data_IF_009476043321
#
_entry.id   IF_009476043321
#
_cell.length_a   1.000
_cell.length_b   1.000
_cell.length_c   1.000
_cell.angle_alpha   90.00
_cell.angle_beta   90.00
_cell.angle_gamma   90.00
#
_symmetry.space_group_name_H-M   'P 1'
#
loop_
_entity.id
_entity.type
_entity.pdbx_description
1 polymer ?
#
# COMPACT_ATOMS: atom_id res chain seq x y z
N UNK A 1 -9.15 12.69 15.10
CA UNK A 1 -9.41 11.88 16.72
C UNK A 1 -8.52 10.67 15.39
N UNK A 2 -7.91 9.98 16.56
CA UNK A 2 -7.32 8.64 15.81
C UNK A 2 -8.25 7.81 15.73
N UNK A 3 -8.57 6.59 14.92
CA UNK A 3 -9.19 5.77 15.15
C UNK A 3 -10.33 6.04 14.47
N UNK A 4 -11.04 7.02 13.92
CA UNK A 4 -12.51 7.36 13.54
C UNK A 4 -12.44 7.59 11.96
N UNK A 5 -12.14 7.00 11.64
CA UNK A 5 -12.45 6.87 9.72
C UNK A 5 -13.57 6.64 10.08
N UNK A 6 -14.87 7.88 9.19
CA UNK A 6 -15.77 6.82 8.50
C UNK A 6 -16.62 7.36 7.44
N UNK A 7 -17.54 6.67 7.08
CA UNK A 7 -18.55 7.11 5.90
C UNK A 7 -19.90 7.82 6.60
N UNK A 8 -20.38 8.52 7.86
CA UNK A 8 -20.92 9.23 8.36
C UNK A 8 -21.50 9.93 7.85
N UNK A 9 -22.71 10.66 7.74
CA UNK A 9 -22.50 12.01 7.12
C UNK A 9 -22.27 13.45 8.23
N UNK A 10 -22.15 14.25 7.94
CA UNK A 10 -21.45 15.39 8.87
C UNK A 10 -22.73 15.73 10.47
N UNK A 11 -23.11 15.74 10.22
CA UNK A 11 -24.68 15.72 11.41
C UNK A 11 -24.22 14.61 12.46
N UNK A 12 -24.16 13.24 12.05
CA UNK A 12 -24.24 11.89 12.49
C UNK A 12 -22.53 11.89 13.31
N UNK A 13 -21.46 12.07 12.59
CA UNK A 13 -20.36 12.12 13.19
C UNK A 13 -20.32 13.04 14.63
N UNK A 14 -21.10 14.49 14.67
CA UNK A 14 -21.04 15.24 15.78
C UNK A 14 -22.57 14.69 17.13
N UNK A 15 -23.31 13.89 16.51
CA UNK A 15 -24.42 13.61 17.30
C UNK A 15 -23.82 12.68 18.13
N UNK A 16 -22.72 11.31 17.27
CA UNK A 16 -22.04 10.39 18.28
C UNK A 16 -20.72 10.94 19.02
N UNK A 17 -19.88 11.54 18.23
CA UNK A 17 -18.82 11.80 18.57
C UNK A 17 -18.95 13.01 20.33
N UNK A 18 -20.17 13.72 20.22
CA UNK A 18 -20.99 14.21 21.36
C UNK A 18 -21.01 13.05 22.70
N UNK A 19 -21.35 12.10 22.46
CA UNK A 19 -21.86 10.73 23.09
C UNK A 19 -20.61 10.17 24.25
N UNK A 20 -19.47 10.60 23.39
CA UNK A 20 -18.23 10.03 24.09
C UNK A 20 -17.79 11.34 25.07
N UNK A 21 -17.69 11.05 26.79
CA UNK A 21 -17.08 11.79 27.87
C UNK A 21 -16.45 12.60 27.49
N UNK A 22 -16.62 13.75 27.50
CA UNK A 22 -15.39 14.96 27.75
C UNK A 22 -15.32 15.15 26.10
N UNK A 23 -16.36 14.82 25.38
CA UNK A 23 -16.71 15.56 23.94
C UNK A 23 -17.89 16.53 24.19
N UNK A 24 -19.28 16.12 25.13
CA UNK A 24 -19.77 16.34 24.59
C UNK A 24 -20.43 18.00 24.26
N UNK A 25 -19.50 18.75 25.46
CA UNK A 25 -19.26 20.40 24.61
C UNK A 25 -18.27 20.84 23.43
N UNK A 26 -17.58 20.24 23.09
CA UNK A 26 -16.33 19.85 22.20
C UNK A 26 -16.51 20.98 20.66
N UNK A 27 -16.17 21.25 20.60
CA UNK A 27 -16.16 22.29 18.99
C UNK A 27 -14.75 21.64 18.31
N UNK A 28 -15.62 20.80 17.19
CA UNK A 28 -15.19 20.11 16.21
C UNK A 28 -14.02 21.10 14.87
N UNK A 29 -13.12 21.32 15.05
CA UNK A 29 -12.59 22.85 13.38
C UNK A 29 -12.24 21.56 12.24
N UNK A 30 -12.68 20.30 12.71
CA UNK A 30 -12.65 19.57 11.28
C UNK A 30 -13.12 18.34 11.62
N UNK A 31 -13.93 17.68 10.71
CA UNK A 31 -14.73 16.29 11.11
C UNK A 31 -14.10 15.64 9.51
N UNK A 32 -12.84 14.92 9.92
CA UNK A 32 -12.09 14.37 8.78
C UNK A 32 -12.28 13.34 8.58
N UNK A 33 -13.01 12.06 9.41
CA UNK A 33 -13.18 10.86 9.17
C UNK A 33 -13.85 10.40 8.01
N UNK A 34 -13.49 10.49 6.90
CA UNK A 34 -14.00 10.39 5.82
C UNK A 34 -12.87 9.51 4.78
N UNK A 35 -13.92 8.63 4.67
CA UNK A 35 -13.23 7.52 3.42
C UNK A 35 -13.30 8.01 2.26
N UNK A 36 -12.41 7.99 1.51
CA UNK A 36 -11.66 8.32 0.05
C UNK A 36 -11.15 6.91 -0.72
N UNK A 37 -11.60 7.20 -1.73
CA UNK A 37 -11.31 6.34 -2.81
C UNK A 37 -9.77 6.28 -2.94
N UNK A 38 -8.48 5.77 -3.04
CA UNK A 38 -7.94 5.95 -3.61
C UNK A 38 -7.33 5.10 -4.79
N UNK A 39 -7.10 5.78 -5.69
CA UNK A 39 -6.82 5.48 -7.49
C UNK A 39 -5.17 4.41 -7.13
N UNK A 40 -5.25 3.11 -7.76
CA UNK A 40 -4.06 2.52 -7.40
C UNK A 40 -3.96 1.53 -8.69
N UNK A 41 -2.67 1.16 -8.78
CA UNK A 41 -2.22 0.24 -9.85
C UNK A 41 -2.32 -1.49 -9.40
N UNK A 42 -2.63 -2.16 -10.26
CA UNK A 42 -2.61 -3.83 -10.16
C UNK A 42 -0.95 -3.77 -9.99
N UNK A 43 -0.53 -3.97 -9.07
CA UNK A 43 1.03 -3.93 -9.29
C UNK A 43 2.22 -5.18 -9.52
N UNK A 44 1.10 -6.74 -9.07
CA UNK A 44 1.69 -7.62 -9.82
C UNK A 44 1.48 -8.06 -10.99
N UNK A 45 0.87 -7.83 -11.77
CA UNK A 45 0.32 -7.37 -13.07
C UNK A 45 0.94 -6.83 -14.15
N UNK A 46 1.43 -5.78 -13.28
CA UNK A 46 1.95 -4.27 -14.46
C UNK A 46 3.47 -4.17 -13.99
N UNK A 47 4.14 -4.72 -12.85
CA UNK A 47 5.25 -4.41 -12.41
C UNK A 47 6.46 -4.98 -11.75
N UNK A 48 7.33 -4.96 -12.66
CA UNK A 48 8.10 -5.69 -12.18
C UNK A 48 8.92 -6.06 -11.02
N UNK A 49 9.50 -7.17 -10.14
CA UNK A 49 10.14 -6.88 -8.74
C UNK A 49 10.89 -6.05 -8.84
N UNK A 50 11.93 -4.94 -9.56
CA UNK A 50 12.31 -4.08 -9.23
C UNK A 50 11.41 -2.68 -9.84
N UNK A 51 10.38 -2.79 -9.46
CA UNK A 51 9.18 -1.67 -9.99
C UNK A 51 9.11 -1.11 -10.90
N UNK A 52 9.52 -1.12 -12.39
CA UNK A 52 9.28 -0.75 -13.80
C UNK A 52 8.43 -1.18 -14.38
N UNK A 53 8.02 -1.04 -15.40
CA UNK A 53 6.65 -1.48 -16.06
C UNK A 53 7.44 -2.99 -16.89
N UNK A 54 6.63 -3.69 -16.55
CA UNK A 54 6.98 -4.82 -17.63
C UNK A 54 6.91 -4.78 -18.94
N UNK A 55 5.61 -3.83 -19.41
CA UNK A 55 5.33 -4.36 -20.50
C UNK A 55 5.45 -3.01 -21.97
N UNK A 56 6.04 -2.04 -21.32
CA UNK A 56 6.28 -0.86 -21.71
C UNK A 56 7.30 -0.37 -21.97
N UNK A 57 7.84 0.38 -21.45
CA UNK A 57 9.23 1.52 -21.45
C UNK A 57 9.90 0.92 -20.06
N UNK A 58 11.01 0.50 -19.65
CA UNK A 58 11.75 0.17 -18.43
C UNK A 58 12.38 1.54 -17.59
N UNK A 59 12.18 2.52 -18.03
CA UNK A 59 12.69 3.73 -17.93
C UNK A 59 11.68 4.54 -16.79
N UNK A 60 10.42 4.07 -16.76
CA UNK A 60 9.18 4.28 -15.94
C UNK A 60 8.68 3.13 -14.97
N UNK A 61 9.12 3.39 -13.54
CA UNK A 61 8.55 2.71 -12.67
C UNK A 61 7.74 3.48 -11.54
N UNK A 62 6.77 2.56 -10.25
CA UNK A 62 5.66 3.03 -10.04
C UNK A 62 6.64 2.86 -8.67
N UNK A 63 6.30 4.05 -7.15
CA UNK A 63 6.20 3.56 -5.74
C UNK A 63 5.13 4.18 -5.30
N UNK A 64 5.16 3.83 -4.03
CA UNK A 64 4.24 4.68 -3.16
C UNK A 64 2.71 4.24 -3.07
N UNK A 65 1.73 5.01 -2.68
CA UNK A 65 0.17 4.75 -3.15
C UNK A 65 -0.03 4.40 -4.10
N UNK A 66 0.33 4.59 -5.28
CA UNK A 66 0.18 3.96 -6.28
C UNK A 66 0.42 2.60 -6.88
N UNK A 67 1.05 1.91 -6.06
CA UNK A 67 1.53 0.48 -6.12
C UNK A 67 1.04 -0.26 -5.00
N UNK A 68 -0.44 0.41 -4.17
CA UNK A 68 -0.83 -0.34 -3.09
C UNK A 68 -0.42 -0.37 -1.80
N UNK A 69 0.74 0.75 -1.87
CA UNK A 69 1.28 0.49 0.12
C UNK A 69 -0.02 1.66 0.39
N UNK A 70 0.06 1.23 2.41
CA UNK A 70 -0.59 2.45 2.72
C UNK A 70 0.02 2.24 3.65
N UNK A 71 0.36 3.66 4.01
CA UNK A 71 1.00 4.15 5.52
C UNK A 71 2.57 4.58 4.97
N UNK A 72 2.80 5.82 5.52
CA UNK A 72 3.84 6.30 5.15
C UNK A 72 5.53 6.01 5.35
N UNK A 73 5.20 4.84 5.77
CA UNK A 73 6.81 4.04 6.23
C UNK A 73 7.19 2.93 5.05
N UNK A 74 6.02 2.19 5.17
CA UNK A 74 5.29 1.37 3.37
C UNK A 74 5.84 2.03 2.25
N UNK A 75 5.51 3.54 2.19
CA UNK A 75 5.91 4.42 0.94
C UNK A 75 7.45 4.70 0.77
N UNK A 76 7.65 5.26 2.12
CA UNK A 76 9.01 5.84 2.13
C UNK A 76 10.27 4.36 1.63
N UNK A 77 9.58 3.31 1.93
CA UNK A 77 10.63 2.09 2.13
C UNK A 77 10.52 1.68 0.39
N UNK A 78 9.33 1.66 -0.56
CA UNK A 78 8.90 1.66 -1.36
C UNK A 78 9.44 2.94 -2.25
N UNK A 79 9.55 3.58 -2.18
CA UNK A 79 10.40 4.58 -2.09
C UNK A 79 11.73 4.80 -2.64
N UNK A 80 12.40 4.62 -1.69
CA UNK A 80 13.70 4.01 -1.39
C UNK A 80 14.64 3.48 -2.45
N UNK A 81 13.50 1.49 -2.66
CA UNK A 81 13.96 0.96 -3.16
C UNK A 81 13.72 1.14 -4.44
N UNK A 82 12.87 1.37 -5.39
CA UNK A 82 12.38 2.32 -6.36
C UNK A 82 14.01 3.27 -6.97
N UNK A 83 13.79 4.52 -6.61
CA UNK A 83 15.11 4.96 -6.67
C UNK A 83 16.70 3.98 -6.45
N UNK A 84 16.87 3.25 -5.24
CA UNK A 84 17.95 2.34 -5.36
C UNK A 84 17.99 1.69 -6.72
N UNK A 85 16.90 0.69 -7.09
CA UNK A 85 16.78 0.06 -8.51
C UNK A 85 16.95 0.59 -9.69
N UNK A 86 16.42 2.23 -9.94
CA UNK A 86 16.71 3.26 -10.89
C UNK A 86 18.02 3.42 -11.07
N UNK A 87 18.80 3.91 -9.92
CA UNK A 87 20.61 3.78 -9.75
C UNK A 87 21.13 2.79 -10.62
N UNK A 88 20.61 2.31 -9.86
CA UNK A 88 21.62 0.73 -9.97
C UNK A 88 21.40 0.17 -11.75
N UNK A 89 20.52 0.65 -12.23
CA UNK A 89 20.25 0.14 -13.66
C UNK A 89 20.43 1.21 -14.46
N UNK A 90 20.77 2.76 -14.51
CA UNK A 90 21.75 3.53 -14.64
C UNK A 90 23.28 3.63 -14.66
N UNK A 91 23.73 2.51 -13.47
CA UNK A 91 25.36 2.50 -13.68
C UNK A 91 25.25 1.18 -14.49
N UNK A 92 24.54 0.98 -15.10
CA UNK A 92 24.69 -0.56 -15.37
C UNK A 92 24.61 -1.55 -14.45
N UNK A 93 24.97 -1.67 -13.77
CA UNK A 93 24.94 -2.47 -12.29
C UNK A 93 23.19 -3.56 -12.02
N UNK A 94 23.44 -4.67 -11.40
CA UNK A 94 22.27 -5.70 -11.20
C UNK A 94 22.08 -5.14 -10.02
N UNK A 95 20.70 -4.66 -9.65
CA UNK A 95 19.85 -4.42 -8.34
C UNK A 95 19.10 -6.00 -7.73
N UNK A 96 20.34 -5.80 -6.79
CA UNK A 96 20.23 -7.39 -5.72
C UNK A 96 18.87 -6.54 -5.01
N UNK A 97 18.05 -8.06 -5.23
CA UNK A 97 16.88 -7.59 -4.29
C UNK A 97 16.60 -7.95 -2.91
N UNK A 98 16.08 -7.22 -2.24
CA UNK A 98 16.03 -7.66 -0.37
C UNK A 98 16.03 -8.65 -0.39
N UNK A 99 16.64 -9.29 0.90
CA UNK A 99 16.20 -10.95 1.15
C UNK A 99 14.72 -11.17 1.84
N UNK A 100 13.75 -11.69 1.20
CA UNK A 100 12.67 -12.12 1.17
C UNK A 100 11.95 -12.15 2.59
N UNK A 101 13.20 -12.45 3.71
CA UNK A 101 12.94 -13.08 5.46
C UNK A 101 13.45 -11.30 6.01
N UNK A 102 13.24 -10.39 5.38
CA UNK A 102 13.69 -8.97 5.62
C UNK A 102 12.16 -7.99 5.37
N UNK A 103 11.45 -7.58 6.40
CA UNK A 103 10.75 -6.21 6.13
C UNK A 103 10.32 -5.74 4.56
N UNK A 104 11.64 -5.22 4.12
CA UNK A 104 11.75 -4.87 2.42
C UNK A 104 11.12 -5.76 1.53
N UNK A 105 11.90 -6.78 1.78
CA UNK A 105 11.88 -8.17 1.35
C UNK A 105 10.44 -8.54 1.44
N UNK A 106 9.70 -8.66 2.21
CA UNK A 106 8.30 -9.35 2.37
C UNK A 106 7.21 -8.19 1.97
N UNK A 107 7.43 -6.37 2.30
CA UNK A 107 6.71 -5.39 1.50
C UNK A 107 6.50 -5.84 -0.11
N UNK A 108 7.97 -5.49 -0.92
CA UNK A 108 8.35 -5.79 -2.30
C UNK A 108 7.65 -7.05 -2.76
N UNK A 109 7.73 -8.44 -2.30
CA UNK A 109 6.64 -9.90 -2.24
C UNK A 109 5.67 -9.22 -2.42
N UNK A 110 4.73 -8.56 -1.94
CA UNK A 110 3.58 -8.48 -1.22
C UNK A 110 3.11 -7.78 -2.78
N UNK A 111 3.74 -6.61 -3.15
CA UNK A 111 3.49 -6.07 -4.23
C UNK A 111 3.65 -6.59 -5.56
N UNK A 112 4.17 -7.26 -5.67
CA UNK A 112 4.50 -8.45 -6.70
C UNK A 112 3.50 -9.65 -6.77
N UNK A 113 2.38 -9.69 -5.92
CA UNK A 113 1.43 -10.64 -5.60
C UNK A 113 2.14 -11.96 -5.40
N UNK A 114 3.04 -11.80 -4.56
CA UNK A 114 3.89 -13.32 -4.14
C UNK A 114 2.78 -14.17 -3.21
N UNK A 115 2.22 -13.46 -2.37
CA UNK A 115 1.37 -13.65 -1.40
C UNK A 115 0.16 -14.63 -2.21
N UNK A 116 -0.23 -13.77 -3.20
CA UNK A 116 -1.67 -14.11 -3.88
C UNK A 116 -1.72 -15.32 -4.87
N UNK A 117 -0.38 -15.57 -5.09
CA UNK A 117 0.00 -16.85 -5.91
C UNK A 117 -0.09 -18.05 -4.72
N UNK A 118 -0.12 -17.82 -3.63
CA UNK A 118 0.20 -18.99 -2.89
C UNK A 118 -0.79 -19.44 -2.10
N UNK A 119 -1.54 -18.30 -1.95
CA UNK A 119 -3.23 -18.47 -1.49
C UNK A 119 -4.10 -19.37 -2.62
N UNK A 120 -4.03 -18.79 -3.59
CA UNK A 120 -4.51 -19.70 -5.00
C UNK A 120 -4.20 -20.87 -5.53
N UNK A 121 -2.81 -21.26 -5.18
CA UNK A 121 -2.37 -22.95 -5.34
C UNK A 121 -2.95 -23.35 -4.22
N UNK A 122 -3.48 -22.99 -2.52
CA UNK A 122 -3.89 -23.92 -1.70
C UNK A 122 -5.48 -24.29 -1.91
N UNK A 123 -6.09 -23.27 -2.25
CA UNK A 123 -7.09 -23.75 -2.51
C UNK A 123 -7.57 -24.41 -4.00
N UNK A 124 -6.75 -24.65 -4.89
CA UNK A 124 -6.59 -25.20 -5.82
C UNK A 124 -6.05 -27.13 -5.60
N UNK A 125 -5.84 -26.86 -4.25
CA UNK A 125 -5.64 -28.22 -3.98
C UNK A 125 -6.89 -29.18 -3.57
N UNK A 126 -6.71 -30.42 -4.28
CA UNK A 126 -8.38 -31.15 -4.66
C UNK A 126 -8.29 -32.04 -3.08
N UNK A 127 -7.81 -32.07 -2.06
CA UNK A 127 -7.96 -32.22 -1.09
C UNK A 127 -8.71 -31.52 0.45
N UNK A 128 -8.84 -30.67 -0.16
CA UNK A 128 -9.58 -29.65 0.56
C UNK A 128 -11.32 -28.82 0.78
N UNK A 129 -11.60 -29.85 -0.07
CA UNK A 129 -12.98 -30.17 -0.90
C UNK A 129 -14.14 -31.33 0.05
#
# INVERSE_FOLDING_TARGET
MVGFQTKLKYCEQIRIFRVISDLEKAKFARLDGRFHCNTYLNSPIILDQTLPLKNKDPNYGFAEQITECEGYVESSAIGLLAGHFAAAEYNHNCSSLPRPATALGTLLNHIGGHLIAEENKQKENPFNQ
#
